data_IF_882677731549
#
_entry.id   IF_882677731549
#
_cell.length_a   1.000
_cell.length_b   1.000
_cell.length_c   1.000
_cell.angle_alpha   90.00
_cell.angle_beta   90.00
_cell.angle_gamma   90.00
#
_symmetry.space_group_name_H-M   'P 1'
#
loop_
_entity.id
_entity.type
_entity.pdbx_description
1 polymer ?
#
# COMPACT_ATOMS: atom_id res chain seq x y z
N UNK A 1 -21.86 12.08 25.73
CA UNK A 1 -22.68 12.24 26.58
C UNK A 1 -22.17 11.34 27.63
N UNK A 2 -20.62 11.16 28.09
CA UNK A 2 -20.28 10.40 29.08
C UNK A 2 -18.93 10.22 29.03
N UNK A 3 -18.20 9.65 29.54
CA UNK A 3 -16.79 8.94 29.29
C UNK A 3 -15.92 9.37 27.94
N UNK A 4 -14.85 10.05 27.73
CA UNK A 4 -13.78 10.78 26.83
C UNK A 4 -12.06 10.17 27.03
N UNK A 5 -11.66 9.69 25.95
CA UNK A 5 -10.75 9.23 25.97
C UNK A 5 -9.66 9.86 24.85
N UNK A 6 -8.23 10.00 25.04
CA UNK A 6 -7.73 10.54 23.63
C UNK A 6 -6.27 9.93 24.01
N UNK A 7 -5.56 9.73 22.69
CA UNK A 7 -4.48 8.43 22.81
C UNK A 7 -3.23 9.99 22.07
N UNK A 8 -2.18 10.30 22.19
CA UNK A 8 -1.56 10.96 22.05
C UNK A 8 0.42 10.20 21.95
N UNK A 9 1.01 10.97 20.96
CA UNK A 9 1.99 10.45 20.65
C UNK A 9 3.89 11.55 21.35
N UNK A 10 4.46 11.63 21.66
CA UNK A 10 5.61 11.87 21.94
C UNK A 10 5.43 13.11 21.63
N UNK A 11 5.82 14.58 22.06
CA UNK A 11 5.96 15.74 20.85
C UNK A 11 4.89 15.84 19.92
N UNK A 12 3.39 15.35 20.37
CA UNK A 12 2.44 15.88 19.48
C UNK A 12 1.21 16.48 20.17
N UNK A 13 0.92 17.35 19.41
CA UNK A 13 0.28 18.74 20.22
C UNK A 13 -1.30 17.68 19.82
N UNK A 14 -1.65 17.41 19.21
CA UNK A 14 -2.78 16.42 17.80
C UNK A 14 -2.63 14.99 18.54
N UNK A 15 -4.19 14.77 19.44
CA UNK A 15 -4.47 13.20 19.94
C UNK A 15 -4.74 11.99 18.14
N UNK A 16 -3.57 10.99 18.34
CA UNK A 16 -3.92 10.20 17.43
C UNK A 16 -4.98 9.57 17.20
N UNK A 17 -5.69 9.47 18.24
CA UNK A 17 -7.10 8.86 18.35
C UNK A 17 -7.62 9.36 19.22
N UNK A 18 -9.23 9.69 19.43
CA UNK A 18 -9.55 10.05 20.34
C UNK A 18 -11.07 9.21 19.93
N UNK A 19 -11.61 9.31 21.47
CA UNK A 19 -13.13 8.28 21.44
C UNK A 19 -13.67 8.67 22.75
N UNK A 20 -14.61 7.62 22.83
CA UNK A 20 -16.01 8.27 24.24
C UNK A 20 -17.38 7.67 23.83
N UNK A 21 -17.93 7.58 25.24
CA UNK A 21 -19.68 7.15 25.04
C UNK A 21 -20.00 8.50 24.27
N UNK A 22 -21.01 8.28 23.26
CA UNK A 22 -22.01 9.16 22.56
C UNK A 22 -23.34 8.73 22.98
N UNK A 23 -24.32 9.16 22.35
CA UNK A 23 -25.66 9.25 22.70
C UNK A 23 -26.81 9.95 21.30
N UNK A 24 -27.92 9.48 20.81
CA UNK A 24 -28.58 10.58 19.89
C UNK A 24 -27.80 10.37 18.58
N UNK A 25 -26.91 9.61 18.11
CA UNK A 25 -26.27 9.47 16.70
C UNK A 25 -27.50 8.86 16.21
N UNK A 26 -28.16 7.78 16.53
CA UNK A 26 -29.56 7.12 16.20
C UNK A 26 -30.56 7.55 16.31
N UNK A 27 -30.74 8.88 16.96
CA UNK A 27 -32.06 9.15 16.98
C UNK A 27 -32.36 9.97 15.37
N UNK A 28 -31.81 10.50 14.72
CA UNK A 28 -32.02 10.77 13.21
C UNK A 28 -32.21 9.65 12.57
N UNK A 29 -32.60 8.51 12.88
CA UNK A 29 -32.75 7.12 11.93
C UNK A 29 -33.84 6.77 12.66
N UNK A 30 -34.69 7.24 13.87
CA UNK A 30 -35.75 6.66 14.07
C UNK A 30 -35.84 6.12 15.54
N UNK A 31 -34.45 5.91 16.14
CA UNK A 31 -34.30 5.33 17.90
C UNK A 31 -32.72 5.59 17.90
N UNK A 32 -32.89 6.55 19.12
CA UNK A 32 -31.39 7.08 20.11
C UNK A 32 -31.42 5.47 20.94
N UNK A 33 -29.76 5.29 20.61
CA UNK A 33 -29.23 3.80 21.10
C UNK A 33 -27.70 4.73 21.73
N UNK A 34 -27.18 4.28 23.08
CA UNK A 34 -26.42 4.31 23.50
C UNK A 34 -25.19 3.59 22.52
N UNK A 35 -24.04 4.15 22.16
CA UNK A 35 -22.90 3.98 21.93
C UNK A 35 -21.36 3.96 22.30
N UNK A 36 -20.28 3.35 21.69
CA UNK A 36 -19.15 4.21 21.92
C UNK A 36 -18.10 3.64 20.95
N UNK A 37 -16.94 4.81 20.47
CA UNK A 37 -16.54 4.03 19.53
C UNK A 37 -15.08 5.27 19.46
N UNK A 38 -13.96 5.13 18.71
CA UNK A 38 -13.02 6.22 18.19
C UNK A 38 -13.03 6.86 16.96
N UNK A 39 -12.05 7.52 16.37
CA UNK A 39 -11.49 8.24 15.29
C UNK A 39 -10.00 7.84 15.44
N UNK A 40 -9.05 7.36 14.26
CA UNK A 40 -7.91 7.39 14.57
C UNK A 40 -7.62 8.41 13.17
N UNK A 41 -6.66 9.00 13.37
CA UNK A 41 -5.61 9.24 11.85
C UNK A 41 -4.72 8.94 11.85
N UNK A 42 -5.05 8.05 10.44
CA UNK A 42 -4.25 7.01 9.83
C UNK A 42 -2.77 7.21 9.17
N UNK A 43 -3.15 9.01 8.81
CA UNK A 43 -2.24 9.63 7.88
C UNK A 43 -0.94 9.78 8.68
N UNK A 44 -1.53 10.29 10.03
CA UNK A 44 -0.39 10.90 11.54
C UNK A 44 0.32 9.11 11.64
N UNK A 45 -0.47 8.50 11.67
CA UNK A 45 0.58 6.77 11.94
C UNK A 45 1.24 6.46 10.94
N UNK A 46 1.40 6.59 10.05
CA UNK A 46 2.14 5.94 8.56
C UNK A 46 3.07 7.55 8.00
N UNK A 47 3.02 8.40 7.97
CA UNK A 47 3.51 9.28 7.80
C UNK A 47 4.90 9.31 8.16
N UNK A 48 6.18 9.49 6.87
CA UNK A 48 7.60 9.14 7.17
C UNK A 48 7.69 7.72 6.82
N UNK A 49 6.53 6.73 7.12
CA UNK A 49 6.95 5.14 7.11
C UNK A 49 7.17 4.65 5.64
N UNK A 50 7.81 5.29 5.06
CA UNK A 50 7.98 5.14 3.62
C UNK A 50 9.10 3.45 3.46
N UNK A 51 8.06 2.53 3.11
CA UNK A 51 9.16 1.46 2.47
C UNK A 51 9.88 1.95 1.18
N UNK A 52 10.74 1.77 1.21
CA UNK A 52 11.40 1.83 -0.74
C UNK A 52 10.89 0.78 -1.44
N UNK A 53 9.92 0.45 -2.07
CA UNK A 53 9.70 -0.66 -3.38
C UNK A 53 10.17 -0.55 -4.40
N UNK A 54 11.25 -2.21 -4.56
CA UNK A 54 11.86 -1.86 -5.65
C UNK A 54 10.89 -2.45 -6.99
N UNK A 55 10.92 -1.35 -8.13
CA UNK A 55 10.38 -1.94 -9.55
C UNK A 55 10.81 -2.44 -10.17
N UNK A 56 11.00 -3.62 -10.47
CA UNK A 56 10.98 -4.37 -11.68
C UNK A 56 10.16 -4.67 -13.36
N UNK A 57 10.94 -4.18 -14.07
CA UNK A 57 10.20 -4.32 -15.75
C UNK A 57 10.79 -5.18 -16.37
N UNK A 58 9.13 -6.20 -16.64
CA UNK A 58 9.81 -7.26 -17.37
C UNK A 58 9.42 -6.74 -18.65
N UNK A 59 9.53 -7.90 -19.73
CA UNK A 59 9.85 -7.14 -21.03
C UNK A 59 8.20 -7.58 -21.84
N UNK A 60 7.97 -6.59 -22.75
CA UNK A 60 7.07 -7.48 -23.44
C UNK A 60 6.86 -8.95 -24.11
N UNK A 61 5.60 -9.56 -24.29
CA UNK A 61 5.86 -11.24 -24.41
C UNK A 61 4.33 -11.48 -23.76
N UNK A 62 4.30 -12.58 -24.13
CA UNK A 62 3.03 -13.92 -23.40
C UNK A 62 3.54 -15.09 -23.59
N UNK A 63 4.68 -15.11 -23.42
CA UNK A 63 5.83 -16.65 -23.31
C UNK A 63 5.42 -16.96 -21.68
N UNK A 64 4.99 -18.55 -21.71
CA UNK A 64 4.55 -19.15 -20.43
C UNK A 64 5.24 -18.69 -19.47
N UNK A 65 6.78 -19.02 -19.60
CA UNK A 65 7.56 -18.79 -19.01
C UNK A 65 7.68 -17.51 -18.53
N UNK A 66 7.71 -16.56 -18.95
CA UNK A 66 7.53 -15.27 -18.80
C UNK A 66 6.35 -14.66 -17.49
N UNK A 67 5.10 -14.98 -18.09
CA UNK A 67 4.22 -15.07 -17.00
C UNK A 67 4.33 -15.39 -15.79
N UNK A 68 4.92 -16.38 -15.58
CA UNK A 68 5.30 -17.68 -14.49
C UNK A 68 6.76 -16.79 -13.81
N UNK A 69 7.59 -16.10 -14.35
CA UNK A 69 8.39 -15.40 -13.78
C UNK A 69 7.87 -14.15 -13.09
N UNK A 70 6.88 -13.13 -14.26
CA UNK A 70 6.24 -12.15 -13.67
C UNK A 70 5.20 -12.39 -12.08
N UNK A 71 4.52 -13.47 -12.25
CA UNK A 71 3.80 -14.13 -11.42
C UNK A 71 4.11 -14.84 -9.90
N UNK A 72 5.22 -15.11 -10.23
CA UNK A 72 6.21 -15.34 -8.75
C UNK A 72 6.97 -14.09 -8.57
N UNK A 73 7.28 -13.46 -9.14
CA UNK A 73 8.08 -12.29 -8.60
C UNK A 73 6.90 -11.13 -7.43
N UNK A 74 5.92 -11.41 -7.87
CA UNK A 74 4.60 -10.54 -7.57
C UNK A 74 4.52 -11.50 -6.69
N UNK A 75 3.98 -12.57 -6.26
CA UNK A 75 3.80 -13.41 -5.19
C UNK A 75 4.73 -12.94 -3.77
N UNK A 76 5.87 -12.78 -4.46
CA UNK A 76 7.16 -12.16 -3.43
C UNK A 76 6.73 -10.94 -2.83
N UNK A 77 5.96 -10.36 -3.54
CA UNK A 77 5.69 -8.74 -3.39
C UNK A 77 6.61 -7.99 -3.47
N UNK A 78 7.32 -8.41 -4.83
CA UNK A 78 7.41 -7.49 -5.92
C UNK A 78 6.52 -6.29 -6.76
N UNK A 79 6.92 -5.20 -6.85
CA UNK A 79 5.90 -4.76 -8.30
C UNK A 79 6.85 -4.87 -9.62
N UNK A 80 5.65 -5.14 -10.20
CA UNK A 80 6.11 -5.51 -11.49
C UNK A 80 5.41 -5.17 -12.80
N UNK A 81 6.25 -4.35 -13.24
CA UNK A 81 5.50 -3.62 -14.26
C UNK A 81 5.99 -4.45 -16.00
N UNK A 82 4.88 -5.13 -16.72
CA UNK A 82 5.75 -5.38 -18.00
C UNK A 82 4.88 -4.64 -18.96
N UNK A 83 6.30 -4.40 -19.63
CA UNK A 83 6.38 -3.71 -21.46
C UNK A 83 4.73 -4.06 -21.87
N UNK A 84 4.06 -2.96 -22.67
CA UNK A 84 3.44 -3.44 -23.82
C UNK A 84 3.94 -2.90 -25.02
N UNK A 85 3.45 -3.02 -26.13
CA UNK A 85 3.33 -2.75 -27.59
C UNK A 85 5.02 -2.08 -27.48
N UNK A 86 5.01 -1.06 -28.00
CA UNK A 86 6.86 -0.38 -28.05
C UNK A 86 7.09 0.52 -27.23
N UNK A 87 6.69 -0.04 -25.70
CA UNK A 87 6.93 0.02 -24.76
C UNK A 87 8.70 -0.08 -24.67
N UNK A 88 9.58 1.05 -23.77
CA UNK A 88 10.83 0.29 -23.55
C UNK A 88 11.12 0.90 -22.07
N UNK A 89 12.50 0.58 -21.52
CA UNK A 89 12.79 0.69 -20.13
C UNK A 89 12.68 2.12 -19.59
N UNK A 90 12.93 3.23 -20.83
CA UNK A 90 12.74 4.32 -20.74
C UNK A 90 11.27 4.59 -20.25
N UNK A 91 10.29 4.39 -20.45
CA UNK A 91 8.78 4.51 -20.23
C UNK A 91 8.66 4.42 -18.58
N UNK A 92 9.18 3.58 -17.92
CA UNK A 92 9.47 3.77 -16.86
C UNK A 92 10.67 4.02 -16.03
N UNK A 93 10.70 5.38 -15.74
CA UNK A 93 11.98 6.08 -15.30
C UNK A 93 12.30 5.71 -14.02
N UNK A 94 11.47 5.36 -13.26
CA UNK A 94 11.75 5.18 -11.92
C UNK A 94 12.08 3.55 -11.53
N UNK A 95 12.03 2.85 -12.28
CA UNK A 95 12.24 1.28 -12.50
C UNK A 95 13.70 1.48 -11.64
N UNK A 96 13.78 -0.08 -10.77
CA UNK A 96 15.73 -0.44 -10.46
C UNK A 96 16.21 -1.50 -10.75
N UNK A 97 15.27 -2.44 -11.10
CA UNK A 97 15.73 -3.58 -12.10
C UNK A 97 14.81 -4.28 -13.23
N UNK A 98 15.21 -4.99 -13.41
CA UNK A 98 14.59 -5.78 -14.66
C UNK A 98 14.95 -7.28 -14.43
N UNK A 99 13.64 -7.38 -15.52
CA UNK A 99 13.76 -8.96 -15.49
C UNK A 99 14.14 -9.93 -16.80
N UNK A 100 15.33 -10.47 -16.99
CA UNK A 100 16.05 -10.35 -17.95
C UNK A 100 16.54 -11.95 -18.11
N UNK A 101 15.90 -12.45 -19.38
CA UNK A 101 15.90 -14.04 -19.66
C UNK A 101 17.69 -14.48 -19.93
N UNK A 102 18.01 -15.08 -18.65
CA UNK A 102 19.57 -15.28 -19.05
C UNK A 102 19.89 -17.06 -18.74
N UNK A 103 20.86 -17.28 -19.56
CA UNK A 103 21.01 -18.82 -19.64
C UNK A 103 19.63 -20.01 -19.09
N UNK A 104 18.45 -19.31 -19.98
CA UNK A 104 17.78 -20.37 -19.85
C UNK A 104 16.59 -19.89 -18.69
N UNK A 105 16.82 -19.15 -18.01
CA UNK A 105 16.04 -18.71 -16.75
C UNK A 105 15.77 -17.16 -16.13
N UNK A 106 14.67 -16.53 -16.18
CA UNK A 106 14.42 -15.83 -15.76
C UNK A 106 15.21 -15.03 -14.47
N UNK A 107 16.11 -13.49 -14.13
CA UNK A 107 16.89 -13.54 -13.35
C UNK A 107 16.28 -11.38 -13.27
N UNK A 108 16.18 -11.75 -12.27
CA UNK A 108 15.78 -9.96 -11.94
C UNK A 108 17.37 -9.43 -11.53
N UNK A 109 17.69 -8.36 -12.01
CA UNK A 109 18.84 -7.42 -12.31
C UNK A 109 18.22 -6.33 -11.93
N UNK A 110 19.42 -6.01 -11.32
CA UNK A 110 19.60 -4.22 -11.09
C UNK A 110 19.72 -3.53 -12.46
N UNK A 111 19.31 -2.28 -12.93
CA UNK A 111 19.70 -1.59 -13.85
C UNK A 111 20.97 -0.45 -13.43
#
# INVERSE_FOLDING_TARGET
TGLMYAVYAPNRAAPLAQGGRYDGIGEHFGRARPATGFSCDLYALCAGQFKQIETIVAPNGQDQSLLEAIAFARQQGLAVIQLLGEDDLSSVPYATHQLRHVNGTWQIEKI
#
